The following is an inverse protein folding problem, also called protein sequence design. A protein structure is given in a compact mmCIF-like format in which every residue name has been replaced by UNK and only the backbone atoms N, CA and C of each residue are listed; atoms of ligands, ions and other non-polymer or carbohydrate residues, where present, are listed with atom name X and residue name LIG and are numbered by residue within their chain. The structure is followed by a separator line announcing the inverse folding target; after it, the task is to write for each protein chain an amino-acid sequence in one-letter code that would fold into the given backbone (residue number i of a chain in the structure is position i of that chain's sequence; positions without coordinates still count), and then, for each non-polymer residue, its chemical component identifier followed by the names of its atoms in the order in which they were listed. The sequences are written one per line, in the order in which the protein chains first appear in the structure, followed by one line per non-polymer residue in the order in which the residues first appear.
data_IF_364509545129
#
_entry.id   IF_364509545129
#
_cell.length_a   1.000
_cell.length_b   1.000
_cell.length_c   1.000
_cell.angle_alpha   90.00
_cell.angle_beta   90.00
_cell.angle_gamma   90.00
#
_symmetry.space_group_name_H-M   'P 1'
#
loop_
_entity.id
_entity.type
_entity.pdbx_description
1 polymer ?
#
# COMPACT_ATOMS: atom_id res chain seq x y z
N UNK A 1 -10.06 -5.24 -8.12
CA UNK A 1 -11.27 -6.49 -8.60
C UNK A 1 -11.63 -6.47 -10.07
N UNK A 2 -11.47 -5.60 -10.47
CA UNK A 2 -11.74 -5.00 -12.41
C UNK A 2 -11.68 -5.96 -12.80
N UNK A 3 -9.93 -6.01 -13.09
CA UNK A 3 -9.56 -6.63 -14.13
C UNK A 3 -9.46 -8.42 -13.52
N UNK A 4 -9.55 -8.36 -12.02
CA UNK A 4 -10.50 -10.16 -12.18
C UNK A 4 -11.58 -10.79 -12.62
N UNK A 5 -12.88 -9.13 -12.53
CA UNK A 5 -13.94 -9.64 -13.18
C UNK A 5 -13.76 -9.85 -14.69
N UNK A 6 -13.10 -8.91 -15.45
CA UNK A 6 -12.62 -9.30 -16.75
C UNK A 6 -12.36 -10.48 -17.20
N UNK A 7 -11.70 -11.59 -16.13
CA UNK A 7 -11.72 -12.74 -16.59
C UNK A 7 -12.92 -14.12 -15.78
N UNK A 8 -13.69 -13.32 -15.94
CA UNK A 8 -14.97 -14.33 -15.00
C UNK A 8 -14.26 -14.38 -12.91
N UNK A 9 -13.21 -14.04 -12.85
CA UNK A 9 -13.08 -14.31 -11.57
C UNK A 9 -14.01 -13.20 -10.95
N UNK A 10 -14.47 -14.12 -9.02
CA UNK A 10 -15.13 -13.04 -8.25
C UNK A 10 -14.33 -12.42 -7.50
N UNK A 11 -15.08 -11.50 -7.02
CA UNK A 11 -14.68 -9.99 -6.22
C UNK A 11 -14.40 -10.67 -4.75
N UNK A 12 -13.17 -10.38 -4.28
CA UNK A 12 -12.24 -10.50 -3.50
C UNK A 12 -12.49 -9.35 -2.45
N UNK A 13 -13.21 -8.20 -2.83
CA UNK A 13 -13.16 -6.73 -2.49
C UNK A 13 -12.33 -5.96 -1.88
N UNK A 14 -11.39 -6.15 -3.01
CA UNK A 14 -9.89 -5.26 -2.68
C UNK A 14 -10.72 -4.12 -3.10
N UNK A 15 -10.18 -3.08 -2.07
CA UNK A 15 -10.36 -1.86 -2.53
C UNK A 15 -9.40 -0.74 -2.21
N UNK A 16 -9.70 0.18 -3.35
CA UNK A 16 -8.00 1.46 -3.57
C UNK A 16 -8.57 1.98 -2.28
N UNK A 17 -7.45 3.05 -1.64
CA UNK A 17 -7.49 3.97 -0.97
C UNK A 17 -6.05 5.09 -1.31
N UNK A 18 -6.76 6.31 -1.30
CA UNK A 18 -5.70 7.21 -1.52
C UNK A 18 -5.00 7.39 -0.86
N UNK A 19 -3.74 7.58 -1.38
CA UNK A 19 -2.32 8.36 -0.64
C UNK A 19 -1.90 9.47 -0.85
N UNK A 20 -1.32 10.36 0.14
CA UNK A 20 -1.19 11.77 -0.72
C UNK A 20 0.35 12.39 0.02
N UNK A 21 0.95 12.70 -0.93
CA UNK A 21 2.04 13.37 -0.66
C UNK A 21 2.29 14.48 -1.39
N UNK A 22 3.19 15.60 -0.27
CA UNK A 22 3.24 16.81 -0.90
C UNK A 22 4.77 16.77 -0.64
N UNK A 23 5.53 17.41 -1.39
CA UNK A 23 7.01 17.74 -1.36
C UNK A 23 7.33 18.71 -1.10
N UNK A 24 8.21 19.30 0.36
CA UNK A 24 8.61 20.68 0.81
C UNK A 24 9.95 21.14 0.67
N UNK A 25 9.76 22.52 0.28
CA UNK A 25 10.69 23.30 0.62
C UNK A 25 10.83 23.96 2.11
N UNK A 26 12.17 23.29 2.53
CA UNK A 26 12.18 23.46 4.20
C UNK A 26 13.96 24.20 4.55
N UNK A 27 13.61 25.15 5.51
CA UNK A 27 14.79 25.56 5.68
C UNK A 27 15.28 25.77 7.63
N UNK A 28 16.54 24.68 7.94
CA UNK A 28 17.66 24.27 7.08
C UNK A 28 17.18 23.37 5.75
N UNK A 29 17.42 23.20 4.90
CA UNK A 29 17.77 21.88 4.40
C UNK A 29 17.69 20.86 4.96
N UNK A 30 16.56 19.63 4.25
CA UNK A 30 16.66 18.14 4.62
C UNK A 30 17.54 17.69 4.83
N UNK A 31 18.64 17.12 5.94
CA UNK A 31 19.76 15.90 5.71
C UNK A 31 19.20 15.07 4.68
N UNK A 32 20.18 14.58 3.87
CA UNK A 32 19.98 13.48 3.12
C UNK A 32 19.84 11.92 4.34
N UNK A 33 20.71 12.50 5.40
CA UNK A 33 20.42 10.77 6.43
C UNK A 33 19.43 11.21 7.28
N UNK A 34 18.16 11.47 7.07
CA UNK A 34 17.44 11.59 8.24
C UNK A 34 16.19 10.27 7.09
N UNK A 35 16.19 9.69 8.68
CA UNK A 35 15.43 8.52 8.47
C UNK A 35 13.70 8.57 7.69
N UNK A 36 12.93 8.05 8.01
CA UNK A 36 11.96 8.33 7.56
C UNK A 36 11.35 7.93 8.72
N UNK A 37 10.69 9.37 9.06
CA UNK A 37 9.77 9.35 10.83
C UNK A 37 8.31 9.25 10.40
N UNK A 38 7.96 9.02 11.09
CA UNK A 38 6.22 8.17 11.33
C UNK A 38 5.79 8.72 12.95
N UNK A 39 4.69 9.82 12.52
CA UNK A 39 4.16 10.27 14.03
C UNK A 39 3.39 8.97 14.48
N UNK A 40 3.63 8.52 15.81
CA UNK A 40 3.14 7.19 17.02
C UNK A 40 1.70 7.65 16.72
N UNK A 41 1.31 8.37 16.58
CA UNK A 41 -0.80 8.35 16.01
C UNK A 41 -0.85 8.07 14.81
N UNK A 42 0.10 7.94 13.64
CA UNK A 42 -0.37 7.57 12.72
C UNK A 42 -0.77 9.07 11.90
N UNK A 43 -1.02 10.26 12.30
CA UNK A 43 -1.32 11.48 12.28
C UNK A 43 -0.65 11.94 10.76
N UNK A 44 0.58 11.53 10.52
CA UNK A 44 1.49 12.16 9.21
C UNK A 44 2.79 11.20 9.33
N UNK A 45 3.50 11.54 8.17
CA UNK A 45 5.15 10.82 8.59
C UNK A 45 5.54 11.47 6.88
N UNK A 46 6.68 12.06 7.35
CA UNK A 46 7.81 12.58 6.41
C UNK A 46 9.27 11.68 6.27
N UNK A 47 9.87 12.20 5.22
CA UNK A 47 10.75 11.69 4.89
C UNK A 47 12.16 12.94 4.03
N UNK A 48 12.96 12.67 3.79
CA UNK A 48 14.15 13.49 3.05
C UNK A 48 13.99 13.20 1.87
N UNK A 49 14.49 13.65 0.58
CA UNK A 49 14.67 13.15 -0.45
C UNK A 49 15.49 14.80 -1.10
N UNK A 50 17.03 14.57 -1.36
CA UNK A 50 17.64 15.40 -2.24
C UNK A 50 17.35 16.88 -1.51
N UNK A 51 17.62 16.80 -0.37
CA UNK A 51 17.53 18.55 0.43
C UNK A 51 15.77 18.85 0.65
N UNK A 52 14.77 18.08 0.27
CA UNK A 52 12.97 18.38 0.18
C UNK A 52 12.82 17.54 1.23
N UNK A 53 11.95 17.97 2.41
CA UNK A 53 10.75 16.96 2.68
C UNK A 53 9.53 16.04 2.61
N UNK A 54 9.32 15.55 2.24
CA UNK A 54 8.29 14.69 1.24
C UNK A 54 7.22 14.43 2.92
N UNK A 55 6.11 15.15 2.40
CA UNK A 55 5.29 14.99 3.70
C UNK A 55 4.00 14.34 3.21
N UNK A 56 3.43 13.20 4.42
CA UNK A 56 2.36 12.88 3.84
C UNK A 56 1.16 12.94 5.22
N UNK A 57 0.06 13.17 5.00
CA UNK A 57 -1.07 13.02 6.10
C UNK A 57 -1.05 11.65 6.59
N UNK A 58 -0.69 10.94 6.44
CA UNK A 58 -1.02 9.34 6.19
C UNK A 58 -2.61 9.05 5.99
N UNK A 59 -2.93 10.06 5.00
CA UNK A 59 -4.21 9.28 4.80
C UNK A 59 -4.59 8.13 4.00
N UNK A 60 -6.08 7.15 4.20
CA UNK A 60 -6.30 6.07 4.23
C UNK A 60 -7.57 6.40 3.42
N UNK A 61 -7.92 7.44 2.42
CA UNK A 61 -9.69 7.60 2.17
C UNK A 61 -9.96 6.73 0.97
N UNK A 62 -10.82 6.05 0.82
CA UNK A 62 -11.75 5.18 0.02
C UNK A 62 -11.90 6.04 -0.80
N UNK A 63 -11.41 5.39 -2.20
CA UNK A 63 -11.78 5.90 -3.55
C UNK A 63 -12.00 4.98 -4.62
N UNK A 64 -12.90 5.13 -5.97
CA UNK A 64 -12.55 4.70 -7.27
C UNK A 64 -11.29 4.47 -8.07
N UNK A 65 -10.90 3.47 -8.49
CA UNK A 65 -10.08 3.17 -9.35
C UNK A 65 -9.62 4.45 -10.83
N UNK A 66 -9.11 4.92 -10.63
CA UNK A 66 -9.23 6.64 -11.08
C UNK A 66 -7.43 7.21 -11.29
N UNK A 67 -6.76 7.76 -12.38
CA UNK A 67 -6.05 8.29 -11.79
C UNK A 67 -5.91 9.44 -10.74
N UNK A 68 -5.54 9.03 -9.44
CA UNK A 68 -5.97 9.77 -8.33
C UNK A 68 -5.29 10.75 -7.96
N UNK A 69 -5.84 11.88 -7.85
CA UNK A 69 -4.96 13.43 -7.51
C UNK A 69 -5.05 13.59 -5.92
N UNK A 70 -4.32 14.83 -5.52
CA UNK A 70 -4.41 14.95 -4.21
C UNK A 70 -5.43 16.21 -3.67
N UNK A 71 -6.13 16.01 -3.20
CA UNK A 71 -7.01 17.33 -2.33
C UNK A 71 -5.91 18.17 -1.46
N UNK A 72 -6.52 19.80 -1.61
CA UNK A 72 -5.86 20.73 -1.00
C UNK A 72 -6.00 20.83 0.30
N UNK A 73 -7.24 20.28 0.79
CA UNK A 73 -7.23 19.75 2.72
C UNK A 73 -6.38 18.67 3.07
N UNK A 74 -6.27 17.75 2.03
CA UNK A 74 -4.83 16.71 2.67
C UNK A 74 -3.55 17.20 3.55
N UNK A 75 -3.16 18.49 2.03
CA UNK A 75 -2.28 18.77 2.39
C UNK A 75 -1.84 19.81 3.08
N UNK A 76 -2.48 20.53 3.55
CA UNK A 76 -3.01 21.41 4.54
C UNK A 76 -3.04 20.82 5.96
N UNK A 77 -3.74 19.53 5.67
CA UNK A 77 -3.87 18.64 7.64
C UNK A 77 -2.22 17.79 7.65
N UNK A 78 -1.84 17.89 6.77
CA UNK A 78 0.04 17.04 6.92
C UNK A 78 0.79 18.10 7.40
N UNK A 79 0.68 19.80 6.94
CA UNK A 79 1.61 20.74 6.84
C UNK A 79 1.46 20.90 8.41
N UNK A 80 0.02 21.39 8.66
CA UNK A 80 -0.39 21.64 10.18
C UNK A 80 -0.25 20.47 10.80
N UNK A 81 -0.01 19.27 10.98
CA UNK A 81 0.30 18.62 11.88
C UNK A 81 1.33 17.94 12.05
N UNK A 82 2.44 18.30 11.19
CA UNK A 82 3.88 18.37 10.77
C UNK A 82 4.59 19.38 12.11
N UNK A 83 3.84 20.84 11.25
CA UNK A 83 4.07 22.11 12.24
C UNK A 83 3.53 21.85 13.81
N UNK A 84 3.11 21.37 14.02
CA UNK A 84 2.65 21.39 15.52
C UNK A 84 3.54 20.45 16.21
N UNK A 85 4.59 19.16 15.67
CA UNK A 85 5.23 18.04 15.95
C UNK A 85 6.89 18.76 15.75
N UNK A 86 6.75 19.76 14.15
CA UNK A 86 8.43 19.98 14.14
C UNK A 86 8.63 21.27 13.66
N UNK A 87 9.71 22.13 14.90
CA UNK A 87 9.75 23.74 14.65
C UNK A 87 10.50 23.64 13.35
N UNK A 88 10.32 23.11 12.15
CA UNK A 88 10.96 23.33 10.58
C UNK A 88 10.38 24.11 9.74
N UNK A 89 10.79 25.30 9.10
CA UNK A 89 10.29 26.37 8.67
C UNK A 89 9.90 25.79 6.82
N UNK A 90 8.72 25.73 6.70
CA UNK A 90 8.26 25.28 5.64
C UNK A 90 8.25 26.68 4.36
N UNK A 91 9.35 26.65 3.36
CA UNK A 91 9.21 28.01 2.51
C UNK A 91 7.85 28.06 1.49
N UNK A 92 8.18 26.35 0.68
CA UNK A 92 7.10 26.34 -0.33
C UNK A 92 6.67 24.90 -0.51
N UNK A 93 5.11 24.74 -0.99
CA UNK A 93 5.29 23.32 -1.82
C UNK A 93 5.35 23.04 -2.90
N UNK A 94 6.33 22.60 -2.91
CA UNK A 94 6.86 22.54 -4.61
C UNK A 94 5.71 21.79 -5.84
N UNK A 95 5.84 20.22 -5.08
CA UNK A 95 4.93 19.26 -6.03
C UNK A 95 4.06 18.68 -4.81
N UNK A 96 2.93 18.02 -5.17
CA UNK A 96 1.57 17.35 -4.52
C UNK A 96 1.53 16.37 -5.49
N UNK A 97 1.42 15.16 -5.19
CA UNK A 97 0.72 14.28 -5.71
C UNK A 97 -0.37 12.96 -4.95
N UNK A 98 -0.78 12.23 -5.28
CA UNK A 98 -1.78 11.22 -5.18
C UNK A 98 -1.50 9.72 -5.61
N UNK A 99 -1.59 8.88 -4.91
CA UNK A 99 -1.86 7.34 -5.49
C UNK A 99 -2.33 6.38 -4.59
N UNK A 100 -3.21 5.51 -5.53
CA UNK A 100 -3.89 4.25 -4.88
C UNK A 100 -3.04 3.16 -4.48
N UNK A 101 -3.35 3.08 -3.37
CA UNK A 101 -3.34 1.82 -2.53
C UNK A 101 -4.32 0.70 -2.27
N UNK A 102 -4.10 -0.63 -2.88
CA UNK A 102 -5.00 -1.31 -2.88
C UNK A 102 -4.28 -2.37 -1.99
N UNK A 103 -5.90 -2.56 -0.97
CA UNK A 103 -5.94 -3.26 0.40
C UNK A 103 -7.02 -4.28 -0.18
N UNK A 104 -7.25 -5.70 0.57
CA UNK A 104 -8.16 -6.51 0.61
C UNK A 104 -8.43 -6.17 2.07
N UNK A 105 -9.63 -7.14 1.92
CA UNK A 105 -10.54 -6.63 3.25
C UNK A 105 -9.82 -6.91 5.30
N UNK A 106 -8.66 -7.81 4.58
CA UNK A 106 -8.23 -8.01 5.77
C UNK A 106 -6.76 -7.84 5.99
N UNK A 107 -6.34 -7.12 4.57
CA UNK A 107 -5.23 -6.11 4.69
C UNK A 107 -4.40 -7.02 4.53
N UNK A 108 -4.23 -8.43 4.17
CA UNK A 108 -3.05 -9.11 4.04
C UNK A 108 -3.09 -9.34 2.34
N UNK A 109 -2.38 -9.60 1.59
CA UNK A 109 -1.57 -9.76 0.26
C UNK A 109 -2.50 -10.71 -0.25
N UNK A 110 -3.01 -10.58 -1.62
CA UNK A 110 -3.49 -12.23 -1.90
C UNK A 110 -2.42 -12.64 -2.57
N UNK A 111 -1.93 -13.74 -3.05
CA UNK A 111 -1.09 -14.40 -3.80
C UNK A 111 -1.41 -15.89 -3.94
N UNK A 112 -2.01 -16.77 -4.92
CA UNK A 112 -2.45 -17.81 -5.57
C UNK A 112 -3.41 -17.75 -6.01
N UNK A 113 -3.46 -19.30 -6.53
CA UNK A 113 -4.54 -19.97 -7.88
C UNK A 113 -5.74 -19.33 -7.50
N UNK A 114 -6.77 -19.23 -8.79
CA UNK A 114 -8.08 -18.76 -8.09
C UNK A 114 -8.62 -20.00 -7.95
N UNK A 115 -9.59 -20.10 -6.68
CA UNK A 115 -9.99 -21.91 -6.55
C UNK A 115 -11.14 -22.11 -7.66
N UNK A 116 -12.20 -21.20 -8.12
CA UNK A 116 -12.82 -21.23 -9.27
C UNK A 116 -12.64 -21.19 -10.48
N UNK A 117 -11.35 -20.63 -11.27
CA UNK A 117 -10.85 -20.36 -12.83
C UNK A 117 -9.71 -21.50 -12.60
N UNK A 118 -9.73 -21.47 -13.43
CA UNK A 118 -8.74 -22.77 -13.99
C UNK A 118 -7.30 -21.57 -14.72
N UNK A 119 -6.43 -21.84 -14.20
CA UNK A 119 -5.13 -20.61 -14.92
C UNK A 119 -5.10 -19.17 -14.67
N UNK A 120 -6.05 -18.70 -13.67
CA UNK A 120 -6.19 -17.47 -13.02
C UNK A 120 -5.26 -17.54 -11.60
N UNK A 121 -4.28 -16.42 -11.81
CA UNK A 121 -3.71 -16.22 -10.18
C UNK A 121 -3.43 -15.18 -9.97
N UNK A 122 -4.09 -14.75 -8.52
CA UNK A 122 -4.08 -13.50 -7.52
C UNK A 122 -2.24 -13.64 -7.38
N UNK A 123 -2.16 -12.13 -7.77
CA UNK A 123 -0.95 -11.06 -7.38
C UNK A 123 -1.75 -9.67 -6.74
N UNK A 124 -2.20 -9.26 -6.10
CA UNK A 124 -2.88 -8.51 -5.45
C UNK A 124 -2.94 -7.67 -4.31
N UNK A 125 -3.31 -6.64 -3.99
CA UNK A 125 -3.75 -6.65 -2.56
C UNK A 125 -2.63 -5.72 -1.66
N UNK A 126 -1.13 -5.70 -2.20
CA UNK A 126 0.14 -5.30 -1.30
C UNK A 126 -0.23 -4.34 -0.58
N UNK A 127 -0.88 -3.43 -1.16
CA UNK A 127 -1.57 -2.27 -0.25
C UNK A 127 -0.32 -0.91 0.06
N UNK A 128 0.46 -0.37 1.05
CA UNK A 128 1.42 0.64 1.19
C UNK A 128 2.86 -0.14 1.06
N UNK A 129 2.30 -1.33 1.00
CA UNK A 129 3.72 -2.40 1.65
C UNK A 129 4.52 -3.10 0.06
N UNK A 130 3.95 -2.74 -1.03
CA UNK A 130 4.33 -3.59 -2.26
C UNK A 130 5.85 -3.50 -2.74
N UNK A 131 6.56 -2.53 -2.54
CA UNK A 131 7.90 -2.02 -3.08
C UNK A 131 8.70 -2.98 -1.75
N UNK A 132 8.58 -2.64 -0.42
CA UNK A 132 9.45 -2.84 0.42
C UNK A 132 9.43 -4.86 0.64
N UNK A 133 8.20 -5.48 0.50
CA UNK A 133 7.72 -6.88 0.24
C UNK A 133 8.08 -7.77 -0.84
N UNK A 134 8.67 -6.66 -2.41
CA UNK A 134 8.45 -7.53 -3.24
C UNK A 134 9.42 -8.90 -3.46
N UNK A 135 10.81 -8.76 -2.76
CA UNK A 135 11.82 -9.48 -3.02
C UNK A 135 11.37 -10.47 -2.64
N UNK A 136 10.72 -11.18 -1.99
CA UNK A 136 10.19 -12.54 -0.95
C UNK A 136 8.61 -12.58 -2.03
N UNK A 137 8.39 -11.77 -1.59
CA UNK A 137 6.75 -11.63 -2.49
C UNK A 137 6.49 -12.03 -4.20
N UNK A 138 7.46 -11.77 -4.85
CA UNK A 138 7.43 -12.09 -5.97
C UNK A 138 8.10 -13.58 -5.96
N UNK A 139 8.88 -14.00 -5.65
CA UNK A 139 9.84 -15.28 -5.39
C UNK A 139 8.66 -16.42 -4.85
N UNK A 140 8.10 -15.80 -3.73
CA UNK A 140 6.67 -16.76 -3.10
C UNK A 140 5.81 -16.73 -4.55
N UNK A 141 5.55 -15.68 -4.98
CA UNK A 141 4.26 -15.74 -6.50
C UNK A 141 4.23 -16.68 -7.50
N UNK A 142 6.21 -16.67 -7.88
CA UNK A 142 6.29 -17.19 -9.17
C UNK A 142 6.52 -18.57 -8.63
N UNK A 143 6.58 -18.90 -7.52
CA UNK A 143 6.78 -20.32 -7.23
C UNK A 143 5.33 -21.26 -7.25
N UNK A 144 4.24 -20.22 -6.49
CA UNK A 144 3.49 -20.68 -6.41
C UNK A 144 2.48 -20.87 -7.64
N UNK A 145 2.72 -19.48 -8.37
CA UNK A 145 2.13 -19.97 -9.90
C UNK A 145 2.77 -20.81 -10.75
N UNK A 146 3.91 -21.30 -10.60
CA UNK A 146 4.47 -22.40 -11.16
C UNK A 146 5.08 -23.60 -10.84
N UNK A 147 4.69 -23.86 -9.57
CA UNK A 147 4.35 -25.29 -8.55
C UNK A 147 6.06 -25.58 -8.42
N UNK A 148 6.65 -24.65 -8.08
CA UNK A 148 8.09 -24.97 -8.13
C UNK A 148 8.65 -25.06 -6.64
N UNK A 149 9.68 -26.11 -5.66
CA UNK A 149 9.58 -26.10 -4.61
C UNK A 149 10.14 -24.38 -4.16
N UNK A 150 9.58 -24.41 -3.36
CA UNK A 150 10.36 -23.39 -2.15
C UNK A 150 11.61 -23.56 -1.71
N UNK A 151 12.36 -22.41 -2.10
CA UNK A 151 13.69 -21.69 -1.32
C UNK A 151 14.45 -21.04 0.06
N UNK A 152 15.44 -21.10 0.44
CA UNK A 152 15.72 -20.59 1.51
C UNK A 152 15.19 -19.22 2.07
N UNK A 153 14.66 -18.59 1.44
CA UNK A 153 14.32 -17.08 1.11
C UNK A 153 12.57 -17.77 1.47
N UNK A 154 12.03 -18.40 0.85
CA UNK A 154 10.44 -18.28 0.84
C UNK A 154 10.19 -19.74 1.79
N UNK A 155 11.04 -20.66 2.47
CA UNK A 155 10.27 -21.71 2.86
C UNK A 155 9.90 -21.40 3.90
N UNK A 156 10.33 -20.44 4.59
CA UNK A 156 9.80 -20.44 6.04
C UNK A 156 8.37 -19.18 6.48
N UNK A 157 8.11 -18.93 5.18
CA UNK A 157 6.39 -18.17 5.03
C UNK A 157 5.59 -19.41 4.44
N UNK A 158 4.85 -18.97 5.45
CA UNK A 158 3.41 -19.64 5.85
C UNK A 158 2.33 -19.04 4.62
N UNK A 159 1.94 -19.78 3.36
CA UNK A 159 1.25 -19.23 2.13
C UNK A 159 0.02 -19.36 2.16
N UNK A 160 -0.88 -19.96 3.66
CA UNK A 160 -1.95 -20.02 3.81
C UNK A 160 -2.84 -18.94 3.83
N UNK A 161 -2.09 -17.76 4.63
CA UNK A 161 -3.06 -16.93 4.85
C UNK A 161 -2.95 -15.57 3.91
N UNK A 162 -2.36 -15.93 2.53
CA UNK A 162 -2.19 -15.09 1.40
C UNK A 162 -2.87 -15.50 0.23
N UNK A 163 -2.78 -17.23 0.62
CA UNK A 163 -4.09 -17.83 -0.71
C UNK A 163 -5.31 -16.83 -0.63
N UNK A 164 -5.78 -16.85 -1.74
CA UNK A 164 -7.59 -16.25 -2.11
C UNK A 164 -8.47 -17.14 -1.50
N UNK A 165 -8.20 -18.42 -1.26
CA UNK A 165 -9.46 -19.37 -0.81
C UNK A 165 -9.65 -19.13 0.86
N UNK A 166 -8.90 -18.06 1.67
CA UNK A 166 -9.08 -17.54 3.03
C UNK A 166 -10.47 -16.66 2.79
N UNK A 167 -10.82 -15.79 1.74
CA UNK A 167 -12.15 -15.61 1.57
C UNK A 167 -13.63 -16.72 1.28
N UNK A 168 -13.04 -17.60 1.42
CA UNK A 168 -14.33 -18.90 1.37
C UNK A 168 -14.76 -19.27 2.16
N UNK A 169 -13.57 -19.39 3.34
CA UNK A 169 -14.39 -19.87 4.57
C UNK A 169 -14.66 -19.13 5.66
N UNK A 170 -14.46 -17.81 5.40
CA UNK A 170 -15.27 -16.36 6.00
C UNK A 170 -16.52 -16.43 5.61
N UNK A 171 -17.23 -16.90 4.33
CA UNK A 171 -18.27 -17.07 3.57
C UNK A 171 -19.01 -17.99 4.30
N UNK A 172 -18.46 -19.15 4.26
CA UNK A 172 -19.63 -20.26 5.16
C UNK A 172 -19.67 -19.88 6.51
N UNK A 173 -18.38 -19.57 7.29
CA UNK A 173 -19.28 -19.32 8.70
C UNK A 173 -20.13 -17.98 8.85
N UNK A 174 -20.15 -17.07 7.97
CA UNK A 174 -21.48 -16.11 7.67
C UNK A 174 -22.90 -16.30 7.64
N UNK A 175 -23.05 -17.85 6.85
CA UNK A 175 -24.30 -18.15 6.01
C UNK A 175 -25.07 -19.56 7.41
N UNK A 176 -23.63 -20.05 8.11
CA UNK A 176 -24.46 -20.93 9.16
C UNK A 176 -24.85 -20.18 10.71
#
# INVERSE_FOLDING_TARGET
DDVARMAGAQALGIKPYRRTVAQLRVEPKAPDTLPLVIDINGGFYFKSDNGRLWLSPHDEIPSAACDAAPEEIDVALAIDRFQSAANWPIEAVERRWAGLRSFSPDRLPVYGPDPHIDGFFWFAGQGGYGIQTSPAAARLGAQLALGLERDAMTAPIDAGPYSPARYQRERRAKVG
#
